data_IF_001834647935
#
_entry.id   IF_001834647935
#
_cell.length_a   1.000
_cell.length_b   1.000
_cell.length_c   1.000
_cell.angle_alpha   90.00
_cell.angle_beta   90.00
_cell.angle_gamma   90.00
#
_symmetry.space_group_name_H-M   'P 1'
#
loop_
_entity.id
_entity.type
_entity.pdbx_description
1 polymer ?
#
# COMPACT_ATOMS: atom_id res chain seq x y z
N UNK A 1 36.62 -2.92 31.51
CA UNK A 1 35.55 -2.80 30.72
C UNK A 1 35.33 -3.60 29.86
N UNK A 2 34.44 -4.15 30.45
CA UNK A 2 33.61 -5.51 29.77
C UNK A 2 32.59 -5.06 29.26
N UNK A 3 32.83 -5.84 27.75
CA UNK A 3 31.46 -5.53 27.09
C UNK A 3 30.77 -6.58 27.24
N UNK A 4 30.16 -6.53 28.58
CA UNK A 4 28.99 -7.64 28.32
C UNK A 4 28.01 -7.24 27.78
N UNK A 5 27.93 -7.86 26.65
CA UNK A 5 26.76 -7.57 25.73
C UNK A 5 25.65 -7.45 26.36
N UNK A 6 24.49 -7.34 26.00
CA UNK A 6 23.13 -6.74 26.73
C UNK A 6 22.59 -7.95 25.99
N UNK A 7 21.66 -8.28 26.73
CA UNK A 7 20.78 -9.63 25.99
C UNK A 7 19.95 -9.63 24.39
N UNK A 8 20.26 -10.67 24.26
CA UNK A 8 19.57 -10.75 22.72
C UNK A 8 18.19 -9.74 22.39
N UNK A 9 17.16 -9.80 23.01
CA UNK A 9 16.18 -9.04 23.52
C UNK A 9 16.27 -7.87 23.26
N UNK A 10 17.07 -7.22 23.92
CA UNK A 10 17.49 -5.32 24.29
C UNK A 10 18.02 -5.47 22.97
N UNK A 11 18.95 -6.05 22.61
CA UNK A 11 19.72 -5.56 21.17
C UNK A 11 18.28 -5.03 20.24
N UNK A 12 17.58 -6.71 20.05
CA UNK A 12 16.44 -6.86 19.23
C UNK A 12 15.79 -5.40 19.71
N UNK A 13 15.56 -5.05 20.54
CA UNK A 13 14.42 -3.72 20.73
C UNK A 13 15.36 -2.42 20.66
N UNK A 14 16.71 -2.47 20.99
CA UNK A 14 17.65 -1.35 20.39
C UNK A 14 17.54 -1.16 18.81
N UNK A 15 17.94 -2.46 17.91
CA UNK A 15 17.92 -2.28 16.56
C UNK A 15 16.42 -1.97 15.97
N UNK A 16 15.44 -2.10 16.65
CA UNK A 16 13.88 -1.92 16.05
C UNK A 16 13.79 -0.17 16.77
N UNK A 17 14.00 0.18 17.63
CA UNK A 17 14.11 1.99 17.79
C UNK A 17 14.88 2.51 17.37
N UNK A 18 15.93 2.24 17.16
CA UNK A 18 17.01 2.64 16.16
C UNK A 18 16.49 2.79 14.37
N UNK A 19 15.78 1.80 13.95
CA UNK A 19 15.11 1.75 12.58
C UNK A 19 14.08 2.63 13.10
N UNK A 20 13.38 2.80 14.11
CA UNK A 20 12.02 3.87 14.02
C UNK A 20 12.75 5.59 14.19
N UNK A 21 13.71 5.50 14.76
CA UNK A 21 14.45 7.31 14.87
C UNK A 21 14.68 7.07 13.84
N UNK A 22 15.17 6.76 12.44
CA UNK A 22 16.02 6.86 11.35
C UNK A 22 15.64 7.96 10.63
N UNK A 23 14.26 8.50 10.77
CA UNK A 23 14.27 9.92 10.61
C UNK A 23 14.39 10.90 11.68
N UNK A 24 14.67 10.72 12.72
CA UNK A 24 14.87 11.71 13.38
C UNK A 24 16.17 12.51 13.19
N UNK A 25 17.02 13.76 13.57
CA UNK A 25 18.23 14.34 13.44
C UNK A 25 19.34 12.99 14.22
N UNK A 26 19.91 12.84 13.80
CA UNK A 26 21.10 11.83 13.90
C UNK A 26 21.62 11.81 15.32
N UNK A 27 21.81 13.03 15.76
CA UNK A 27 22.47 13.61 16.84
C UNK A 27 20.87 13.04 18.18
N UNK A 28 20.04 13.64 18.32
CA UNK A 28 19.21 13.35 19.29
C UNK A 28 18.84 11.87 18.80
N UNK A 29 18.44 11.58 17.77
CA UNK A 29 18.73 9.73 17.77
C UNK A 29 19.04 8.92 18.25
N UNK A 30 20.57 9.12 17.92
CA UNK A 30 21.81 8.53 19.23
C UNK A 30 21.71 8.86 21.25
N UNK A 31 21.22 9.96 21.09
CA UNK A 31 21.25 10.09 22.42
C UNK A 31 19.96 9.35 23.06
N UNK A 32 18.83 9.38 22.20
CA UNK A 32 17.81 8.71 22.69
C UNK A 32 18.32 6.95 22.36
N UNK A 33 18.40 6.11 22.12
CA UNK A 33 19.38 4.86 21.92
C UNK A 33 20.46 4.91 22.93
N UNK A 34 21.06 5.66 23.26
CA UNK A 34 22.06 6.08 24.38
C UNK A 34 20.94 5.84 25.49
N UNK A 35 20.47 7.10 26.02
CA UNK A 35 19.76 6.41 26.81
C UNK A 35 18.52 5.38 27.12
N UNK A 36 18.18 5.03 26.33
CA UNK A 36 17.29 3.69 26.61
C UNK A 36 18.24 2.66 26.78
N UNK A 37 19.48 2.38 26.06
CA UNK A 37 20.40 1.40 26.29
C UNK A 37 20.80 1.29 27.74
N UNK A 38 21.36 2.56 28.34
CA UNK A 38 21.71 2.84 29.53
C UNK A 38 21.17 2.45 30.73
N UNK A 39 19.52 2.88 30.06
CA UNK A 39 18.23 2.40 31.37
C UNK A 39 18.12 1.17 31.50
N UNK A 40 18.21 0.22 30.54
CA UNK A 40 18.29 -1.35 30.16
C UNK A 40 19.40 -1.64 30.89
N UNK A 41 20.41 -1.68 30.40
CA UNK A 41 22.11 -1.82 31.56
C UNK A 41 21.93 -1.43 33.27
N UNK A 42 21.18 -0.33 33.25
CA UNK A 42 20.89 -0.02 34.59
C UNK A 42 20.05 -1.28 35.65
N UNK A 43 18.77 -1.18 34.71
CA UNK A 43 17.54 -2.13 35.29
C UNK A 43 17.92 -3.63 35.69
N UNK A 44 18.97 -3.87 34.27
CA UNK A 44 19.41 -5.24 34.51
C UNK A 44 20.06 -5.77 35.84
N UNK A 45 21.03 -4.73 35.95
CA UNK A 45 22.28 -4.59 36.89
C UNK A 45 21.61 -4.40 38.54
N UNK A 46 20.60 -3.94 38.44
CA UNK A 46 19.37 -3.95 39.15
C UNK A 46 18.56 -5.18 39.52
N UNK A 47 18.46 -5.58 38.55
CA UNK A 47 17.92 -7.14 38.97
C UNK A 47 16.51 -7.61 38.45
N UNK A 48 16.14 -6.52 37.97
CA UNK A 48 15.02 -6.69 36.99
C UNK A 48 14.86 -7.83 35.86
N UNK A 49 14.23 -8.51 34.90
CA UNK A 49 14.12 -9.39 34.24
C UNK A 49 13.76 -8.24 32.76
N UNK A 50 14.51 -8.89 31.66
CA UNK A 50 14.31 -8.14 30.69
C UNK A 50 13.41 -8.20 30.12
N UNK A 51 11.99 -8.83 30.43
CA UNK A 51 10.66 -9.10 29.66
C UNK A 51 10.13 -8.02 30.44
N UNK A 52 10.29 -7.63 31.85
CA UNK A 52 9.61 -6.82 32.51
C UNK A 52 10.17 -5.44 31.99
N UNK A 53 11.70 -5.26 31.70
CA UNK A 53 11.92 -3.98 31.55
C UNK A 53 11.16 -3.60 30.32
N UNK A 54 11.13 -4.32 29.52
CA UNK A 54 11.16 -4.25 27.85
C UNK A 54 8.91 -3.89 27.74
N UNK A 55 8.80 -4.33 28.93
CA UNK A 55 7.51 -4.18 29.03
C UNK A 55 7.12 -2.82 29.59
N UNK A 56 7.80 -2.68 31.01
CA UNK A 56 7.86 -0.88 30.97
C UNK A 56 7.72 0.02 30.28
N UNK A 57 9.09 -0.33 28.81
CA UNK A 57 9.62 0.85 28.44
C UNK A 57 8.28 0.77 27.12
N UNK A 58 7.04 -0.14 26.81
CA UNK A 58 6.61 -0.39 25.50
C UNK A 58 7.05 -0.73 24.41
N UNK A 59 6.18 -0.53 23.46
CA UNK A 59 6.90 -0.89 21.98
C UNK A 59 8.27 -0.01 21.86
N UNK A 60 9.21 0.02 20.85
CA UNK A 60 9.85 0.74 20.44
C UNK A 60 9.49 1.96 19.44
N UNK A 61 8.13 1.52 19.04
CA UNK A 61 6.97 3.26 18.13
C UNK A 61 6.81 3.66 19.11
N UNK A 62 6.19 3.03 20.68
CA UNK A 62 5.79 4.37 21.34
C UNK A 62 6.85 4.88 21.85
N UNK A 63 8.19 4.38 21.89
CA UNK A 63 9.72 5.34 22.45
C UNK A 63 9.62 6.76 21.46
N UNK A 64 9.63 5.95 20.00
CA UNK A 64 9.81 6.88 18.93
C UNK A 64 8.75 8.05 18.76
N UNK A 65 7.48 7.37 18.83
CA UNK A 65 6.94 8.53 19.30
C UNK A 65 6.63 9.70 20.29
N UNK A 66 6.85 9.73 21.06
CA UNK A 66 7.25 9.98 22.93
C UNK A 66 8.45 10.82 22.14
N UNK A 67 9.33 10.64 21.77
CA UNK A 67 10.46 11.27 21.60
C UNK A 67 10.45 12.07 20.22
N UNK A 68 9.40 12.13 18.94
CA UNK A 68 8.85 13.05 18.32
C UNK A 68 8.29 14.00 18.69
N UNK A 69 7.56 13.80 19.66
CA UNK A 69 6.18 14.78 20.43
C UNK A 69 7.38 15.79 21.37
N UNK A 70 8.31 15.02 22.10
CA UNK A 70 9.17 16.02 22.79
C UNK A 70 10.10 16.90 22.29
N UNK A 71 10.75 16.25 20.75
CA UNK A 71 11.10 17.27 19.97
C UNK A 71 10.42 18.60 19.06
N UNK A 72 9.36 18.44 19.09
CA UNK A 72 8.03 18.69 18.56
C UNK A 72 8.34 18.62 16.80
N UNK A 73 8.36 17.16 16.73
CA UNK A 73 8.08 16.73 15.64
C UNK A 73 7.14 16.41 15.03
N UNK A 74 6.37 16.76 13.87
CA UNK A 74 5.15 15.82 13.11
C UNK A 74 4.98 14.57 13.84
N UNK A 75 3.87 14.30 14.42
CA UNK A 75 3.33 13.04 14.26
C UNK A 75 3.30 11.93 12.86
N UNK A 76 3.90 10.56 13.09
CA UNK A 76 4.53 9.84 11.84
C UNK A 76 2.90 9.02 11.39
N UNK A 77 1.93 10.30 10.99
CA UNK A 77 0.68 10.22 10.03
C UNK A 77 0.16 9.44 8.92
N UNK A 78 1.43 9.77 8.26
CA UNK A 78 1.96 9.54 6.65
C UNK A 78 1.34 8.21 6.49
N UNK A 79 1.95 7.18 7.22
CA UNK A 79 1.81 5.82 6.92
C UNK A 79 0.56 5.63 7.05
N UNK A 80 -0.13 6.11 8.46
CA UNK A 80 -1.69 5.47 8.74
C UNK A 80 -2.88 6.09 7.44
N UNK A 81 -2.64 7.22 7.25
CA UNK A 81 -3.04 8.30 5.93
C UNK A 81 -2.44 7.02 4.70
N UNK A 82 -1.95 6.46 4.46
CA UNK A 82 -1.49 5.63 3.23
C UNK A 82 -2.53 4.64 3.15
N UNK A 83 -2.35 4.21 4.51
CA UNK A 83 -3.25 3.02 4.89
C UNK A 83 -4.74 2.98 4.74
N UNK A 84 -4.90 3.91 5.57
CA UNK A 84 -6.61 4.26 5.20
C UNK A 84 -7.14 4.44 4.04
N UNK A 85 -6.41 4.98 3.25
CA UNK A 85 -6.25 5.47 1.94
C UNK A 85 -7.01 4.47 0.78
N UNK A 86 -5.69 3.32 0.96
CA UNK A 86 -5.38 2.04 0.48
C UNK A 86 -6.56 1.05 0.43
N UNK A 87 -6.61 1.16 2.11
CA UNK A 87 -8.67 0.79 2.64
C UNK A 87 -9.20 0.40 1.93
N UNK A 88 -9.91 2.08 1.60
CA UNK A 88 -10.79 2.78 1.42
C UNK A 88 -10.78 2.36 0.06
N UNK A 89 -10.66 2.42 -0.82
CA UNK A 89 -9.96 2.01 -2.40
C UNK A 89 -10.00 0.64 -2.51
N UNK A 90 -9.56 -0.45 -1.67
CA UNK A 90 -9.54 -1.62 -1.17
C UNK A 90 -11.17 -2.15 -1.09
N UNK A 91 -11.81 -1.46 -0.72
CA UNK A 91 -13.24 -1.37 0.03
C UNK A 91 -14.27 -1.10 -1.09
N UNK A 92 -14.09 0.03 -1.69
CA UNK A 92 -14.73 0.45 -3.08
C UNK A 92 -14.64 -0.60 -3.97
N UNK A 93 -13.34 -1.21 -4.60
CA UNK A 93 -12.69 -2.40 -5.42
C UNK A 93 -13.84 -3.32 -4.98
N UNK A 94 -13.39 -3.91 -3.99
CA UNK A 94 -14.60 -4.91 -3.27
C UNK A 94 -15.74 -5.16 -3.70
N UNK A 95 -16.59 -3.88 -3.21
CA UNK A 95 -18.25 -3.40 -3.30
C UNK A 95 -18.49 -3.67 -4.81
N UNK A 96 -18.02 -2.90 -5.62
CA UNK A 96 -17.76 -3.09 -6.87
C UNK A 96 -17.76 -4.80 -7.57
N UNK A 97 -16.55 -5.41 -6.95
CA UNK A 97 -16.49 -6.91 -7.52
C UNK A 97 -17.66 -7.36 -7.08
N UNK A 98 -18.53 -7.43 -5.87
CA UNK A 98 -19.40 -7.80 -4.84
C UNK A 98 -20.67 -8.05 -6.35
N UNK A 99 -20.81 -6.38 -6.75
CA UNK A 99 -22.01 -6.54 -7.34
C UNK A 99 -22.04 -7.08 -8.71
N UNK A 100 -20.40 -7.20 -9.69
CA UNK A 100 -20.43 -7.67 -10.41
C UNK A 100 -20.73 -8.64 -10.31
N UNK A 101 -20.32 -9.92 -9.27
CA UNK A 101 -20.45 -10.72 -9.57
C UNK A 101 -22.21 -11.46 -8.75
N UNK A 102 -22.59 -10.37 -8.02
CA UNK A 102 -23.79 -10.51 -8.06
C UNK A 102 -24.44 -10.65 -8.66
N UNK A 103 -24.34 -9.68 -9.83
CA UNK A 103 -25.65 -9.38 -10.76
C UNK A 103 -25.52 -9.69 -12.20
N UNK A 104 -23.93 -10.02 -12.79
CA UNK A 104 -23.67 -9.89 -14.25
C UNK A 104 -23.38 -11.37 -14.14
N UNK A 105 -22.81 -12.11 -12.98
CA UNK A 105 -22.28 -13.51 -13.10
C UNK A 105 -23.18 -14.43 -13.51
N UNK A 106 -23.50 -15.14 -14.43
CA UNK A 106 -24.62 -16.22 -15.27
C UNK A 106 -23.97 -17.18 -14.15
N UNK A 107 -25.27 -17.93 -13.04
CA UNK A 107 -24.90 -19.25 -11.79
C UNK A 107 -24.51 -20.30 -13.06
N UNK A 108 -23.42 -20.59 -13.23
CA UNK A 108 -22.97 -22.03 -14.12
C UNK A 108 -23.43 -22.61 -13.02
N UNK A 109 -24.05 -23.07 -11.91
CA UNK A 109 -23.95 -24.09 -11.31
C UNK A 109 -24.91 -25.03 -11.50
N UNK A 110 -24.91 -26.38 -12.23
CA UNK A 110 -25.80 -27.40 -12.73
C UNK A 110 -26.54 -27.79 -11.21
N UNK A 111 -27.77 -27.71 -11.04
CA UNK A 111 -28.12 -28.33 -10.04
C UNK A 111 -29.65 -28.97 -10.22
N UNK A 112 -29.95 -28.82 -11.81
CA UNK A 112 -31.09 -29.58 -11.80
C UNK A 112 -30.70 -30.77 -13.00
N UNK A 113 -30.87 -32.25 -12.87
CA UNK A 113 -30.54 -33.38 -13.97
C UNK A 113 -31.74 -33.21 -14.18
N UNK A 114 -33.40 -32.61 -14.32
CA UNK A 114 -34.48 -33.07 -14.81
C UNK A 114 -34.69 -31.73 -15.65
N UNK A 115 -33.82 -30.83 -16.84
CA UNK A 115 -34.73 -29.87 -17.81
C UNK A 115 -35.66 -29.12 -17.24
N UNK A 116 -35.21 -28.27 -16.53
CA UNK A 116 -35.82 -26.95 -16.56
C UNK A 116 -34.77 -25.60 -16.78
N UNK A 117 -35.01 -24.98 -17.68
CA UNK A 117 -34.90 -23.51 -18.72
C UNK A 117 -33.64 -23.20 -18.33
N UNK A 118 -32.40 -23.81 -19.07
CA UNK A 118 -31.35 -22.30 -19.07
C UNK A 118 -31.31 -20.87 -19.18
N UNK A 119 -32.24 -20.15 -18.60
CA UNK A 119 -32.38 -19.13 -18.66
C UNK A 119 -31.18 -18.47 -17.33
N UNK A 120 -30.31 -17.54 -18.13
CA UNK A 120 -28.93 -16.84 -17.44
C UNK A 120 -29.58 -16.17 -16.32
N UNK A 121 -29.97 -16.58 -15.21
CA UNK A 121 -30.27 -15.68 -14.28
C UNK A 121 -29.57 -15.31 -12.85
N UNK A 122 -28.80 -14.35 -12.86
CA UNK A 122 -27.61 -13.88 -12.01
C UNK A 122 -28.09 -14.66 -10.58
N UNK A 123 -26.84 -14.70 -9.54
CA UNK A 123 -26.82 -15.05 -8.45
C UNK A 123 -28.15 -14.64 -7.31
N UNK A 124 -28.30 -13.06 -7.17
CA UNK A 124 -29.82 -12.18 -6.61
C UNK A 124 -30.99 -13.37 -6.86
N UNK A 125 -31.54 -13.43 -8.71
CA UNK A 125 -32.45 -13.43 -9.07
C UNK A 125 -32.71 -15.74 -8.78
N UNK A 126 -31.76 -16.24 -8.68
CA UNK A 126 -31.54 -17.60 -8.47
C UNK A 126 -31.30 -18.23 -7.05
N UNK A 127 -30.21 -17.66 -6.45
CA UNK A 127 -30.48 -17.82 -5.18
C UNK A 127 -30.89 -16.65 -3.44
N UNK A 128 -31.28 -15.89 -4.41
CA UNK A 128 -32.09 -14.90 -3.35
C UNK A 128 -31.56 -14.12 -2.86
N UNK A 129 -31.19 -12.87 -2.43
CA UNK A 129 -30.57 -11.47 -1.64
C UNK A 129 -29.56 -11.91 -0.67
N UNK A 130 -30.36 -13.27 0.68
CA UNK A 130 -29.31 -13.44 1.24
C UNK A 130 -27.55 -14.32 0.81
N UNK A 131 -28.06 -15.17 -0.52
CA UNK A 131 -26.61 -15.26 -1.37
C UNK A 131 -25.60 -13.95 -1.56
N UNK A 132 -26.46 -13.14 -2.11
CA UNK A 132 -25.38 -12.10 -2.98
C UNK A 132 -25.10 -11.24 -1.60
N UNK A 133 -25.56 -11.75 -0.36
CA UNK A 133 -24.45 -10.53 0.88
C UNK A 133 -23.46 -11.57 1.31
N UNK A 134 -23.24 -12.71 1.02
CA UNK A 134 -22.11 -13.28 1.00
C UNK A 134 -20.64 -12.95 -0.06
N UNK A 135 -21.19 -12.23 -1.01
CA UNK A 135 -20.33 -11.66 -2.15
C UNK A 135 -19.76 -10.34 -1.61
N UNK A 136 -20.12 -10.08 -0.58
CA UNK A 136 -19.20 -8.76 0.13
C UNK A 136 -18.50 -8.99 1.46
N UNK A 137 -18.29 -10.69 1.55
CA UNK A 137 -17.69 -10.68 2.71
C UNK A 137 -15.99 -10.64 2.47
N UNK A 138 -15.52 -10.66 0.91
CA UNK A 138 -14.30 -10.10 0.72
C UNK A 138 -13.79 -9.05 0.50
N UNK A 139 -14.72 -8.06 0.52
CA UNK A 139 -14.71 -6.71 1.10
C UNK A 139 -15.26 -6.15 2.25
N UNK A 140 -15.59 -6.45 3.64
CA UNK A 140 -15.70 -7.00 4.70
C UNK A 140 -14.19 -7.48 5.08
N UNK A 141 -13.72 -8.11 4.79
CA UNK A 141 -12.33 -8.72 5.36
C UNK A 141 -11.35 -7.70 5.16
N UNK A 142 -11.50 -7.11 4.32
CA UNK A 142 -10.73 -5.83 3.81
C UNK A 142 -11.31 -4.77 4.90
N UNK A 143 -12.15 -4.29 5.01
CA UNK A 143 -12.51 -3.29 6.24
C UNK A 143 -12.10 -3.21 7.46
N UNK A 144 -11.89 -4.53 7.86
CA UNK A 144 -11.86 -5.32 9.16
C UNK A 144 -10.49 -4.21 9.35
N UNK A 145 -9.33 -4.47 8.89
CA UNK A 145 -8.47 -3.38 9.80
C UNK A 145 -8.72 -1.95 10.02
N UNK A 146 -9.82 -1.79 9.38
CA UNK A 146 -9.86 -0.43 9.58
C UNK A 146 -11.13 0.20 11.63
N UNK A 147 -11.43 -1.37 11.66
CA UNK A 147 -11.74 -0.94 13.07
C UNK A 147 -10.76 -1.41 14.17
N UNK A 148 -9.70 -2.34 13.89
CA UNK A 148 -8.82 -2.98 14.55
C UNK A 148 -7.73 -1.93 15.07
N UNK A 149 -7.26 -1.42 16.48
CA UNK A 149 -6.62 -1.19 17.02
C UNK A 149 -5.15 -1.40 16.25
N UNK A 150 -4.11 -0.72 16.34
CA UNK A 150 -3.08 0.19 15.60
C UNK A 150 -2.21 -1.22 16.10
N UNK A 151 -2.10 -1.75 16.43
CA UNK A 151 -0.93 -2.85 17.09
C UNK A 151 -1.36 -3.90 16.04
N UNK A 152 -2.37 -4.35 16.53
CA UNK A 152 -2.83 -6.07 15.24
C UNK A 152 -3.25 -5.17 14.04
N UNK A 153 -3.35 -3.92 13.60
CA UNK A 153 -3.40 -3.51 12.22
C UNK A 153 -2.69 -3.47 10.82
N UNK A 154 -2.01 -3.76 11.34
CA UNK A 154 -0.31 -4.34 10.23
C UNK A 154 -0.70 -6.11 9.72
N UNK A 155 -0.83 -6.49 11.17
CA UNK A 155 -0.55 -7.73 10.69
C UNK A 155 -1.97 -8.54 10.33
N UNK A 156 -2.98 -7.59 10.65
CA UNK A 156 -4.63 -7.84 10.06
C UNK A 156 -4.76 -7.45 8.68
N UNK A 157 -3.97 -6.49 8.06
CA UNK A 157 -4.22 -6.34 6.59
C UNK A 157 -3.12 -7.16 6.05
N UNK A 158 -1.76 -8.03 6.30
CA UNK A 158 -1.36 -9.09 5.39
C UNK A 158 -2.03 -10.62 5.90
N UNK A 159 -2.93 -10.66 6.76
CA UNK A 159 -3.77 -11.67 7.27
C UNK A 159 -4.90 -11.51 6.01
N UNK A 160 -5.52 -10.63 5.85
CA UNK A 160 -6.69 -10.06 4.82
C UNK A 160 -6.20 -10.44 3.69
N UNK A 161 -4.96 -10.02 3.27
CA UNK A 161 -4.38 -9.75 1.64
C UNK A 161 -4.15 -11.17 1.39
N UNK A 162 -3.15 -12.20 2.44
CA UNK A 162 -3.30 -13.57 1.85
C UNK A 162 -4.61 -14.46 1.53
N UNK A 163 -5.51 -14.17 2.59
CA UNK A 163 -6.59 -14.76 2.66
C UNK A 163 -7.52 -14.67 1.82
N UNK A 164 -7.19 -13.30 1.08
CA UNK A 164 -8.36 -13.09 -0.20
C UNK A 164 -7.17 -13.89 -1.31
N UNK A 165 -5.57 -14.13 -2.01
CA UNK A 165 -5.41 -14.41 -2.69
C UNK A 165 -5.37 -15.89 -2.20
N UNK A 166 -5.00 -16.64 -1.14
CA UNK A 166 -5.73 -18.07 -1.16
C UNK A 166 -7.28 -18.41 -1.93
N UNK A 167 -8.30 -18.12 -1.05
CA UNK A 167 -9.47 -17.66 -1.40
C UNK A 167 -9.62 -17.60 -2.88
N UNK A 168 -8.65 -16.96 -3.51
CA UNK A 168 -8.96 -16.23 -5.22
C UNK A 168 -7.86 -17.41 -5.86
N UNK A 169 -7.25 -17.68 -5.46
CA UNK A 169 -6.48 -19.44 -6.21
C UNK A 169 -7.44 -20.67 -6.03
N UNK A 170 -8.35 -20.67 -4.78
CA UNK A 170 -9.09 -22.03 -4.67
C UNK A 170 -10.25 -21.83 -5.47
N UNK A 171 -10.33 -20.95 -5.91
CA UNK A 171 -12.13 -20.45 -6.36
C UNK A 171 -12.04 -20.64 -7.75
N UNK A 172 -11.34 -21.05 -8.53
CA UNK A 172 -10.82 -21.69 -9.44
C UNK A 172 -11.38 -20.40 -10.91
N UNK A 173 -12.35 -20.44 -11.67
CA UNK A 173 -12.41 -19.13 -12.48
C UNK A 173 -13.28 -18.27 -11.67
N UNK A 174 -13.80 -18.45 -10.88
CA UNK A 174 -14.68 -17.42 -9.96
C UNK A 174 -13.88 -16.51 -8.87
N UNK A 175 -12.22 -17.24 -9.10
CA UNK A 175 -11.16 -16.25 -7.95
C UNK A 175 -10.70 -15.45 -9.04
N UNK A 176 -10.93 -15.31 -10.12
CA UNK A 176 -9.95 -14.38 -10.87
C UNK A 176 -11.14 -13.13 -10.90
N UNK A 177 -12.28 -13.13 -10.38
CA UNK A 177 -13.01 -12.12 -10.25
C UNK A 177 -12.27 -11.06 -9.05
N UNK A 178 -11.87 -11.92 -8.04
CA UNK A 178 -11.75 -11.26 -6.85
C UNK A 178 -9.77 -10.67 -6.66
N UNK A 179 -8.94 -11.41 -7.54
CA UNK A 179 -7.64 -10.91 -7.72
C UNK A 179 -7.06 -9.86 -7.91
N UNK A 180 -7.87 -8.35 -8.33
CA UNK A 180 -7.78 -7.43 -8.62
C UNK A 180 -8.06 -7.05 -7.03
N UNK A 181 -8.91 -7.13 -6.09
CA UNK A 181 -9.02 -7.28 -4.90
C UNK A 181 -7.53 -7.59 -3.97
N UNK A 182 -7.77 -8.87 -4.36
CA UNK A 182 -6.34 -9.00 -3.63
C UNK A 182 -4.75 -7.88 -3.80
N UNK A 183 -4.71 -7.92 -4.94
CA UNK A 183 -3.37 -7.02 -5.31
C UNK A 183 -3.89 -5.51 -5.07
N UNK A 184 -5.34 -4.88 -4.39
CA UNK A 184 -5.28 -3.64 -3.96
C UNK A 184 -4.96 -3.65 -1.97
N UNK A 185 -5.21 -4.94 -1.50
CA UNK A 185 -5.29 -5.26 -0.21
C UNK A 185 -3.71 -5.49 -0.20
N UNK A 186 -2.71 -6.35 -0.90
CA UNK A 186 -1.04 -6.30 -0.95
C UNK A 186 -0.77 -5.35 -0.97
N UNK A 187 -0.93 -4.24 -1.77
CA UNK A 187 -1.03 -2.74 -1.75
C UNK A 187 -1.10 -1.91 -0.40
N UNK A 188 -2.16 -2.09 -0.05
CA UNK A 188 -3.02 -1.67 1.53
C UNK A 188 -1.66 -1.95 2.51
N UNK A 189 -1.31 -3.18 2.59
CA UNK A 189 -0.53 -4.05 3.48
C UNK A 189 1.26 -3.66 2.86
N UNK A 190 1.89 -3.35 2.12
CA UNK A 190 3.27 -3.22 1.57
C UNK A 190 3.61 -1.95 1.80
N UNK A 191 2.54 -1.11 1.35
CA UNK A 191 2.83 0.42 1.22
C UNK A 191 2.77 1.32 2.52
N UNK A 192 2.21 1.14 3.39
CA UNK A 192 2.76 1.73 4.69
C UNK A 192 3.44 1.04 5.15
N UNK A 193 3.90 -0.43 4.97
CA UNK A 193 5.07 -0.65 5.92
C UNK A 193 6.75 -0.44 5.37
N UNK A 194 6.10 -0.17 3.82
CA UNK A 194 7.72 0.49 2.90
C UNK A 194 7.88 2.11 3.41
N UNK A 195 6.69 2.68 3.61
CA UNK A 195 6.68 4.35 3.79
C UNK A 195 7.46 4.02 5.70
N UNK A 196 6.58 2.81 6.47
CA UNK A 196 7.46 3.64 7.99
C UNK A 196 9.40 3.05 7.47
N UNK A 197 9.59 2.27 6.50
CA UNK A 197 10.72 2.18 6.48
C UNK A 197 11.49 2.65 5.85
N UNK A 198 11.29 4.24 5.08
CA UNK A 198 11.69 4.80 4.55
C UNK A 198 12.05 4.30 2.85
N UNK A 199 12.02 2.71 3.20
CA UNK A 199 12.14 2.28 1.22
C UNK A 199 10.98 2.93 0.55
N UNK A 200 10.23 4.29 0.38
CA UNK A 200 9.53 4.41 -0.59
C UNK A 200 10.09 5.85 -1.21
N UNK A 201 11.25 5.26 -1.46
CA UNK A 201 12.23 6.70 -2.13
C UNK A 201 12.26 6.59 -3.69
N UNK A 202 13.25 7.45 -4.36
CA UNK A 202 12.99 7.24 -5.77
C UNK A 202 12.75 5.90 -6.68
N UNK A 203 13.41 4.96 -6.52
CA UNK A 203 13.14 3.74 -6.60
C UNK A 203 11.77 3.08 -7.24
N UNK A 204 11.07 3.38 -6.07
CA UNK A 204 9.14 3.28 -6.04
C UNK A 204 8.85 3.77 -7.25
N UNK A 205 9.33 4.73 -7.83
CA UNK A 205 8.75 5.75 -9.11
C UNK A 205 9.75 5.29 -9.95
N UNK A 206 10.22 4.69 -9.93
CA UNK A 206 11.11 4.18 -11.79
C UNK A 206 10.26 3.01 -11.62
N UNK A 207 10.17 1.95 -10.93
CA UNK A 207 9.65 0.67 -10.78
C UNK A 207 8.23 0.83 -11.36
N UNK A 208 7.32 1.80 -10.34
CA UNK A 208 6.09 2.06 -10.92
C UNK A 208 5.98 2.89 -12.40
N UNK A 209 6.87 3.87 -12.92
CA UNK A 209 7.10 4.59 -14.45
C UNK A 209 7.03 3.39 -14.95
N UNK A 210 8.34 2.28 -15.00
CA UNK A 210 8.66 1.49 -16.22
C UNK A 210 7.78 0.26 -16.17
N UNK A 211 6.81 -0.01 -15.37
CA UNK A 211 5.92 -0.86 -15.14
C UNK A 211 4.42 -0.39 -16.21
N UNK A 212 3.86 0.69 -15.31
CA UNK A 212 3.14 1.50 -16.27
C UNK A 212 3.48 2.12 -17.79
N UNK A 213 4.80 2.44 -17.97
CA UNK A 213 5.68 2.65 -19.71
C UNK A 213 5.37 1.42 -20.28
N UNK A 214 5.70 0.22 -19.58
CA UNK A 214 6.08 -1.58 -20.45
C UNK A 214 4.59 -1.32 -21.71
N UNK A 215 3.11 -1.21 -21.34
CA UNK A 215 2.92 -1.80 -22.60
C UNK A 215 2.29 -0.70 -23.66
N UNK A 216 2.92 0.57 -23.79
CA UNK A 216 3.21 1.51 -24.75
C UNK A 216 4.60 1.32 -25.43
N UNK A 217 5.52 1.17 -24.31
CA UNK A 217 6.72 0.36 -25.15
C UNK A 217 6.13 -0.81 -26.12
N UNK A 218 5.70 -1.79 -25.53
CA UNK A 218 5.49 -3.03 -26.21
C UNK A 218 4.85 -2.82 -27.70
N UNK A 219 3.89 -2.11 -27.66
CA UNK A 219 2.90 -1.31 -28.76
C UNK A 219 3.83 -0.55 -29.36
N UNK A 220 4.49 0.06 -29.53
CA UNK A 220 5.60 0.80 -29.73
C UNK A 220 6.31 0.10 -30.96
N UNK A 221 7.31 -0.91 -29.87
CA UNK A 221 8.03 -1.87 -30.79
C UNK A 221 7.42 -2.87 -31.83
N UNK A 222 5.91 -3.30 -31.24
CA UNK A 222 5.13 -3.85 -32.14
C UNK A 222 5.07 -3.37 -33.62
N UNK A 223 5.11 -2.16 -33.29
CA UNK A 223 4.44 -0.74 -34.34
C UNK A 223 5.33 -0.76 -35.36
N UNK A 224 6.59 -0.98 -34.51
CA UNK A 224 7.92 -0.49 -35.53
C UNK A 224 8.11 -1.65 -36.21
N UNK A 225 8.20 -2.80 -35.98
CA UNK A 225 8.39 -4.05 -36.66
C UNK A 225 7.36 -4.38 -37.57
N UNK A 226 6.31 -3.49 -38.16
CA UNK A 226 5.48 -3.34 -38.86
C UNK A 226 4.33 -4.90 -38.33
N UNK A 227 4.66 -5.22 -37.41
CA UNK A 227 3.44 -6.52 -37.18
C UNK A 227 1.81 -5.92 -36.59
N UNK A 228 1.75 -5.05 -36.57
CA UNK A 228 0.29 -4.30 -35.61
C UNK A 228 0.46 -2.86 -36.85
N UNK A 229 -0.85 -2.80 -37.47
CA UNK A 229 -1.07 -0.85 -38.31
C UNK A 229 -1.76 -0.33 -37.31
N UNK A 230 -0.98 0.57 -36.02
CA UNK A 230 -1.50 1.38 -35.49
C UNK A 230 -2.01 2.75 -36.01
N UNK A 231 -3.15 3.35 -36.37
CA UNK A 231 -3.79 4.58 -36.46
C UNK A 231 -3.00 5.51 -35.60
N UNK A 232 -2.96 6.87 -35.62
CA UNK A 232 -2.80 8.02 -35.00
C UNK A 232 -3.06 7.95 -33.98
N UNK A 233 -4.70 8.11 -33.89
CA UNK A 233 -5.50 8.16 -32.79
C UNK A 233 -5.15 6.74 -31.41
N UNK A 234 -5.03 5.63 -32.33
CA UNK A 234 -3.81 4.42 -31.57
C UNK A 234 -2.58 4.74 -31.01
N UNK A 235 -1.91 5.26 -31.61
CA UNK A 235 -0.47 5.54 -31.57
C UNK A 235 -0.36 6.60 -29.85
N UNK A 236 -1.73 7.77 -30.08
CA UNK A 236 -1.58 8.15 -28.96
C UNK A 236 -2.68 7.58 -28.22
N UNK A 237 -3.33 6.99 -27.81
CA UNK A 237 -4.10 6.27 -26.94
C UNK A 237 -3.42 5.03 -25.94
N UNK A 238 -2.48 4.28 -26.78
CA UNK A 238 -1.71 2.95 -26.50
C UNK A 238 -0.12 3.10 -26.17
N UNK A 239 0.27 3.97 -27.17
CA UNK A 239 2.17 4.08 -26.82
C UNK A 239 1.86 5.61 -26.15
N UNK A 240 1.56 6.41 -26.78
CA UNK A 240 1.97 8.31 -25.98
C UNK A 240 1.44 8.42 -25.04
N UNK A 241 0.06 7.72 -23.98
CA UNK A 241 -0.85 7.68 -23.02
C UNK A 241 -0.04 6.91 -21.88
N UNK A 242 0.31 5.29 -22.04
CA UNK A 242 0.87 4.59 -21.38
C UNK A 242 3.05 5.13 -20.69
N UNK A 243 3.01 5.58 -22.11
CA UNK A 243 4.57 6.92 -21.58
C UNK A 243 4.42 7.89 -21.07
N UNK A 244 3.43 8.53 -21.29
CA UNK A 244 3.02 9.42 -20.36
C UNK A 244 3.12 9.39 -19.32
N UNK A 245 1.94 8.94 -18.77
CA UNK A 245 1.97 8.50 -17.73
C UNK A 245 3.19 7.78 -16.62
N UNK A 246 3.56 6.95 -17.36
CA UNK A 246 4.75 5.92 -17.06
C UNK A 246 6.21 7.41 -16.85
N UNK A 247 6.53 7.75 -17.51
CA UNK A 247 7.30 9.36 -16.94
C UNK A 247 6.62 10.20 -15.54
N UNK A 248 5.26 10.56 -15.75
CA UNK A 248 4.91 10.93 -14.42
C UNK A 248 4.84 10.69 -13.54
N UNK A 249 5.15 9.43 -13.43
CA UNK A 249 5.38 8.28 -12.36
C UNK A 249 6.95 8.16 -12.01
N UNK A 250 7.45 7.97 -12.99
CA UNK A 250 9.20 8.16 -13.03
C UNK A 250 9.67 9.29 -12.01
N UNK A 251 8.88 10.45 -12.52
CA UNK A 251 9.38 11.79 -11.94
C UNK A 251 8.58 12.40 -10.70
N UNK A 252 7.88 11.21 -9.97
CA UNK A 252 6.82 10.81 -8.37
C UNK A 252 5.79 12.29 -8.57
N UNK A 253 5.51 12.91 -10.05
CA UNK A 253 4.26 14.06 -10.25
C UNK A 253 2.84 12.95 -10.00
N UNK A 254 2.27 13.13 -8.51
CA UNK A 254 1.30 13.18 -8.07
C UNK A 254 0.19 12.58 -9.18
N UNK A 255 -0.31 13.77 -9.76
CA UNK A 255 -1.46 13.45 -10.82
C UNK A 255 -0.89 12.11 -11.86
N UNK A 256 0.41 11.64 -12.15
CA UNK A 256 0.74 10.50 -12.44
C UNK A 256 0.17 9.36 -12.05
N UNK A 257 0.60 9.09 -10.89
CA UNK A 257 -0.23 8.07 -9.92
C UNK A 257 -1.65 7.72 -9.86
N UNK A 258 -2.49 9.34 -9.62
CA UNK A 258 -4.17 9.37 -9.80
C UNK A 258 -4.24 8.70 -11.10
N UNK A 259 -3.59 9.79 -12.42
CA UNK A 259 -4.16 9.17 -13.52
C UNK A 259 -4.17 7.80 -13.66
N UNK A 260 -3.06 6.95 -13.14
CA UNK A 260 -2.87 5.44 -13.16
C UNK A 260 -3.99 4.77 -12.81
N UNK A 261 -3.96 5.23 -11.37
CA UNK A 261 -5.21 4.17 -10.74
C UNK A 261 -6.34 4.46 -11.38
N UNK A 262 -6.52 6.22 -11.93
CA UNK A 262 -8.38 5.95 -12.66
C UNK A 262 -8.24 5.48 -14.16
N UNK A 263 -7.56 5.63 -14.47
CA UNK A 263 -7.34 4.37 -15.89
C UNK A 263 -6.98 3.16 -15.68
N UNK A 264 -6.42 2.64 -14.35
CA UNK A 264 -6.83 1.27 -14.25
C UNK A 264 -8.36 0.84 -13.83
N UNK A 265 -9.03 1.55 -12.77
CA UNK A 265 -10.45 1.82 -11.99
C UNK A 265 -11.73 1.61 -13.55
N UNK A 266 -11.23 2.00 -14.39
CA UNK A 266 -11.74 2.73 -15.70
C UNK A 266 -11.51 1.16 -16.79
N UNK A 267 -10.85 1.03 -16.83
CA UNK A 267 -10.51 -0.18 -17.39
C UNK A 267 -10.85 -2.01 -16.89
N UNK A 268 -11.00 -1.66 -15.69
CA UNK A 268 -11.78 -2.53 -14.99
C UNK A 268 -13.27 -2.39 -15.19
N UNK A 269 -13.96 -1.13 -15.16
CA UNK A 269 -15.48 -0.94 -14.97
C UNK A 269 -15.88 -1.45 -16.83
N UNK A 270 -14.59 -0.72 -17.72
CA UNK A 270 -15.12 -1.48 -19.17
C UNK A 270 -15.04 -2.47 -19.85
N UNK A 271 -14.04 -3.36 -18.83
CA UNK A 271 -14.38 -4.70 -19.31
C UNK A 271 -14.90 -5.80 -19.09
N UNK A 272 -16.29 -4.88 -17.67
CA UNK A 272 -17.30 -5.44 -17.17
C UNK A 272 -18.82 -5.08 -18.59
N UNK A 273 -18.79 -4.30 -19.58
CA UNK A 273 -19.23 -4.15 -20.55
C UNK A 273 -18.72 -4.95 -21.72
N UNK A 274 -17.78 -5.30 -22.08
CA UNK A 274 -17.18 -6.26 -22.91
C UNK A 274 -16.72 -7.82 -22.13
N UNK A 275 -17.52 -8.81 -22.02
CA UNK A 275 -17.29 -9.64 -21.23
C UNK A 275 -16.69 -10.96 -22.29
N UNK A 276 -15.82 -10.83 -23.72
CA UNK A 276 -15.40 -11.34 -24.18
C UNK A 276 -14.24 -12.33 -23.57
N UNK A 277 -13.55 -12.78 -24.41
CA UNK A 277 -12.34 -13.78 -24.31
C UNK A 277 -10.92 -13.04 -23.42
N UNK A 278 -11.22 -11.36 -23.96
CA UNK A 278 -9.86 -10.65 -22.95
C UNK A 278 -10.39 -10.34 -22.08
N UNK A 279 -11.53 -10.11 -21.30
CA UNK A 279 -12.13 -9.96 -19.87
C UNK A 279 -10.97 -9.98 -19.05
N UNK A 280 -10.97 -11.37 -18.62
CA UNK A 280 -10.19 -11.79 -18.00
C UNK A 280 -8.36 -10.68 -17.48
N UNK A 281 -7.86 -10.57 -18.73
CA UNK A 281 -6.82 -9.95 -19.09
C UNK A 281 -7.06 -8.61 -18.77
N UNK A 282 -8.04 -7.61 -19.13
CA UNK A 282 -8.10 -6.19 -19.25
C UNK A 282 -8.57 -6.37 -18.17
N UNK A 283 -9.32 -6.81 -16.97
CA UNK A 283 -9.96 -7.22 -15.47
C UNK A 283 -8.36 -7.19 -14.55
N UNK A 284 -7.38 -8.11 -15.17
CA UNK A 284 -6.42 -8.09 -14.18
C UNK A 284 -5.77 -7.02 -14.47
N UNK A 285 -5.21 -6.58 -15.12
CA UNK A 285 -4.27 -5.22 -15.53
C UNK A 285 -4.94 -4.02 -15.58
N UNK A 286 -6.31 -4.15 -15.00
CA UNK A 286 -7.24 -2.99 -14.59
C UNK A 286 -6.77 -2.63 -13.08
N UNK A 287 -6.77 -3.74 -12.69
CA UNK A 287 -6.69 -3.98 -11.20
C UNK A 287 -5.16 -3.97 -10.51
N UNK A 288 -4.55 -4.01 -11.52
CA UNK A 288 -2.87 -3.98 -11.39
C UNK A 288 -2.47 -2.81 -11.46
N UNK A 289 -2.96 -1.85 -12.58
CA UNK A 289 -2.69 -0.31 -12.56
C UNK A 289 -3.70 0.33 -11.37
N UNK A 290 -4.76 0.35 -10.69
CA UNK A 290 -5.32 0.36 -9.67
C UNK A 290 -4.51 0.39 -8.59
N UNK A 291 -3.95 -1.20 -8.16
CA UNK A 291 -3.15 -1.41 -6.86
C UNK A 291 -2.31 -0.40 -6.94
N UNK A 292 -1.14 -0.02 -8.47
CA UNK A 292 -0.12 0.13 -8.29
C UNK A 292 -0.10 2.41 -7.92
N UNK A 293 -0.98 2.46 -8.83
CA UNK A 293 -1.54 3.46 -9.17
C UNK A 293 -1.92 4.47 -7.67
N UNK A 294 -3.18 3.79 -7.04
CA UNK A 294 -3.43 4.10 -6.03
C UNK A 294 -2.25 3.70 -4.42
N UNK A 295 -1.35 2.61 -4.47
CA UNK A 295 0.00 2.47 -4.10
C UNK A 295 0.52 3.69 -4.20
N UNK A 296 1.49 4.27 -4.62
CA UNK A 296 2.34 5.14 -5.38
C UNK A 296 1.52 6.50 -4.86
N UNK A 297 0.57 6.39 -5.78
CA UNK A 297 0.02 7.92 -4.90
C UNK A 297 -0.18 8.84 -3.45
N UNK A 298 -0.79 7.39 -2.43
CA UNK A 298 -0.76 7.12 -1.06
C UNK A 298 0.46 7.07 -0.72
N UNK A 299 1.64 6.55 -1.07
CA UNK A 299 2.89 6.79 -0.75
C UNK A 299 3.71 7.96 -0.70
N UNK A 300 3.51 8.45 -2.00
CA UNK A 300 3.55 10.32 -2.18
C UNK A 300 2.82 11.11 -1.61
N UNK A 301 1.69 10.75 -0.83
CA UNK A 301 0.78 11.34 -0.40
C UNK A 301 1.42 11.40 1.53
N UNK A 302 2.02 10.02 1.70
CA UNK A 302 2.21 10.12 3.08
C UNK A 302 4.00 10.86 3.08
N UNK A 303 4.77 10.96 1.59
CA UNK A 303 5.85 12.15 2.24
C UNK A 303 5.57 13.73 1.90
N UNK A 304 4.92 14.19 1.21
CA UNK A 304 4.50 15.73 1.36
C UNK A 304 4.07 16.32 2.56
N UNK A 305 3.68 15.14 3.72
CA UNK A 305 2.75 15.49 4.64
C UNK A 305 3.48 15.96 5.83
N UNK A 306 4.88 16.35 5.55
CA UNK A 306 6.04 16.49 6.44
C UNK A 306 6.28 17.93 5.82
N UNK A 307 5.82 19.06 6.35
CA UNK A 307 5.92 20.66 6.40
C UNK A 307 7.28 20.26 6.36
N UNK A 308 7.84 21.38 5.44
CA UNK A 308 8.97 21.28 5.20
C UNK A 308 9.05 22.95 6.80
N UNK A 309 9.04 22.37 7.88
CA UNK A 309 9.77 22.80 8.79
C UNK A 309 10.68 23.60 8.03
N UNK A 310 11.10 24.76 8.04
CA UNK A 310 11.73 25.44 8.16
C UNK A 310 13.19 25.06 7.97
N UNK A 311 14.10 24.46 7.28
CA UNK A 311 15.62 24.34 7.43
C UNK A 311 16.20 26.15 7.77
N UNK A 312 16.11 25.93 9.18
CA UNK A 312 16.55 27.28 9.14
C UNK A 312 17.91 27.21 9.16
N UNK A 313 18.34 27.46 8.47
CA UNK A 313 19.62 27.72 7.76
C UNK A 313 19.97 28.57 9.24
N UNK A 314 20.69 28.00 10.00
CA UNK A 314 21.30 28.38 11.38
C UNK A 314 21.20 30.09 10.95
N UNK A 315 20.37 30.45 11.56
CA UNK A 315 20.47 31.87 11.45
C UNK A 315 21.97 32.59 11.82
N UNK A 316 22.98 33.01 10.54
CA UNK A 316 24.17 33.54 10.63
C UNK A 316 24.50 33.90 12.16
N UNK A 317 24.97 34.12 12.78
CA UNK A 317 25.28 34.83 14.04
C UNK A 317 26.13 36.10 13.18
N UNK A 318 25.40 36.89 12.60
CA UNK A 318 26.29 38.18 12.47
C UNK A 318 27.29 38.88 13.14
N UNK A 319 28.23 38.43 13.27
CA UNK A 319 29.05 38.65 14.20
C UNK A 319 29.39 40.20 14.34
N UNK A 320 28.92 40.27 16.11
CA UNK A 320 28.98 41.74 16.84
C UNK A 320 29.82 42.68 16.23
N UNK A 321 29.61 43.62 15.90
CA UNK A 321 30.58 44.86 15.42
C UNK A 321 31.85 44.98 16.25
N UNK A 322 33.26 44.70 16.30
CA UNK A 322 34.37 45.33 17.47
C UNK A 322 33.95 46.19 17.61
N UNK A 323 34.76 46.94 19.20
CA UNK A 323 34.29 47.87 19.84
C UNK A 323 35.10 48.97 19.05
N UNK A 324 35.05 49.99 18.60
CA UNK A 324 36.07 50.74 17.94
C UNK A 324 36.79 51.33 18.66
N UNK A 325 37.92 51.67 18.72
CA UNK A 325 39.24 52.25 19.28
C UNK A 325 38.59 53.93 18.87
#
# INVERSE_FOLDING_TARGET
>A
MSDDGLPEAAETYLRALDAELSEIPPDPAREIVADVRAHIADALDGGRDIAEILAGLGGADAVASQAREELGLPVRDGAERAARTLSVVAVAAGVLIAVCVSFLLPSTVPVDPLGADSGEQGVVRRFGPGIAMLTLLPALLVAAPLVLPGRVRGAARFAAATVLTVAACAAGEIGLYYFPLALVAWAAAIVPWAVRRGAGGRWWSYLTGGFVALPGVLVAVASAGGSVGVGWVGAALWIAGPLAAGALCAYGIRAGYAATALAGALVMILSMAERGFLFAAFWLFGGLYLAIGAGAYAASRAADGEPAGTTGRPARTRPAPAPGG
#
